data_IF_199087376902
#
_entry.id   IF_199087376902
#
_cell.length_a   1.000
_cell.length_b   1.000
_cell.length_c   1.000
_cell.angle_alpha   90.00
_cell.angle_beta   90.00
_cell.angle_gamma   90.00
#
_symmetry.space_group_name_H-M   'P 1'
#
loop_
_entity.id
_entity.type
_entity.pdbx_description
1 polymer ?
#
# COMPACT_ATOMS: atom_id res chain seq x y z
N UNK A 1 7.42 -0.98 11.53
CA UNK A 1 8.34 -2.01 11.32
C UNK A 1 7.69 -2.86 10.01
N UNK A 2 6.56 -2.55 9.97
CA UNK A 2 5.72 -3.00 8.01
C UNK A 2 5.95 -1.62 7.09
N UNK A 3 6.23 -0.41 7.36
CA UNK A 3 6.22 0.30 6.83
C UNK A 3 7.58 1.01 6.49
N UNK A 4 8.11 0.38 7.46
CA UNK A 4 9.74 0.33 7.19
C UNK A 4 10.53 -0.66 6.51
N UNK A 5 10.00 -1.73 7.07
CA UNK A 5 10.07 -3.12 5.57
C UNK A 5 10.71 -2.31 4.26
N UNK A 6 8.63 -1.97 3.91
CA UNK A 6 8.55 -1.79 2.78
C UNK A 6 8.94 -0.54 1.58
N UNK A 7 9.08 0.50 2.57
CA UNK A 7 9.82 1.51 2.26
C UNK A 7 11.81 1.56 2.19
N UNK A 8 12.26 0.52 2.96
CA UNK A 8 13.69 0.03 2.92
C UNK A 8 14.02 -1.18 1.13
N UNK A 9 13.13 -2.02 1.31
CA UNK A 9 13.22 -2.50 0.32
C UNK A 9 13.05 -1.97 -1.16
N UNK A 10 11.83 -0.80 -1.22
CA UNK A 10 11.91 -0.19 -2.24
C UNK A 10 13.22 -0.07 -3.11
N UNK A 11 13.86 0.91 -2.00
CA UNK A 11 14.91 1.27 -2.35
C UNK A 11 16.42 0.30 -3.03
N UNK A 12 16.49 -0.70 -2.41
CA UNK A 12 17.60 -1.90 -2.77
C UNK A 12 16.78 -2.71 -3.81
N UNK A 13 15.01 -2.31 -4.25
CA UNK A 13 15.15 -3.43 -5.58
C UNK A 13 16.05 -3.20 -7.10
N UNK A 14 16.30 -2.12 -7.38
CA UNK A 14 17.29 -1.90 -8.21
C UNK A 14 18.45 -2.64 -7.86
N UNK A 15 19.18 -2.89 -6.84
CA UNK A 15 20.48 -3.49 -6.33
C UNK A 15 19.85 -4.97 -6.45
N UNK A 16 19.34 -5.50 -5.87
CA UNK A 16 18.85 -6.66 -5.81
C UNK A 16 18.25 -7.20 -7.55
N UNK A 17 17.50 -6.42 -8.67
CA UNK A 17 17.44 -6.94 -9.72
C UNK A 17 18.79 -7.26 -10.73
N UNK A 18 20.24 -6.17 -10.33
CA UNK A 18 21.13 -6.45 -10.67
C UNK A 18 22.14 -7.68 -10.04
N UNK A 19 22.23 -7.77 -9.16
CA UNK A 19 22.59 -8.68 -8.33
C UNK A 19 22.44 -10.63 -8.06
N UNK A 20 21.25 -10.28 -8.41
CA UNK A 20 20.36 -11.82 -8.36
C UNK A 20 20.03 -12.02 -10.23
N UNK A 21 20.31 -11.05 -10.60
CA UNK A 21 19.95 -11.28 -12.82
C UNK A 21 18.61 -11.28 -12.75
N UNK A 22 17.98 -10.19 -12.20
CA UNK A 22 16.30 -10.29 -12.06
C UNK A 22 16.44 -9.11 -13.17
N UNK A 23 14.68 -9.18 -13.87
CA UNK A 23 14.21 -8.25 -14.73
C UNK A 23 13.52 -7.18 -14.00
N UNK A 24 13.09 -6.12 -14.34
CA UNK A 24 12.43 -5.33 -13.74
C UNK A 24 11.39 -5.76 -13.18
N UNK A 25 10.39 -6.58 -14.19
CA UNK A 25 9.40 -7.40 -13.59
C UNK A 25 9.02 -8.29 -13.06
N UNK A 26 10.50 -8.78 -12.92
CA UNK A 26 10.39 -10.46 -11.98
C UNK A 26 10.61 -9.76 -10.59
N UNK A 27 11.77 -8.64 -10.49
CA UNK A 27 11.86 -8.19 -9.27
C UNK A 27 10.56 -7.36 -8.39
N UNK A 28 10.00 -6.99 -9.27
CA UNK A 28 8.52 -6.19 -8.90
C UNK A 28 7.89 -7.03 -7.96
N UNK A 29 7.75 -8.89 -8.29
CA UNK A 29 7.46 -9.43 -7.23
C UNK A 29 7.72 -9.62 -5.74
N UNK A 30 8.95 -8.96 -5.60
CA UNK A 30 9.67 -8.92 -4.18
C UNK A 30 8.46 -7.78 -3.23
N UNK A 31 7.96 -6.88 -4.07
CA UNK A 31 7.28 -5.79 -3.18
C UNK A 31 5.32 -6.13 -3.52
N UNK A 32 5.45 -6.80 -4.71
CA UNK A 32 3.80 -7.55 -4.94
C UNK A 32 3.41 -8.90 -4.25
N UNK A 33 4.24 -9.46 -4.40
CA UNK A 33 3.97 -10.87 -2.89
C UNK A 33 3.68 -10.47 -2.19
N UNK A 34 4.42 -9.77 -1.05
CA UNK A 34 4.35 -9.07 -0.27
C UNK A 34 3.19 -8.02 0.28
N UNK A 35 2.56 -7.56 -0.70
CA UNK A 35 1.46 -6.32 -0.46
C UNK A 35 0.16 -7.66 -1.24
N UNK A 36 0.14 -8.56 -1.71
CA UNK A 36 -0.76 -8.88 -2.14
C UNK A 36 -1.12 -10.24 -1.02
N UNK A 37 -0.27 -10.93 -0.37
CA UNK A 37 -0.25 -11.74 0.73
C UNK A 37 -0.90 -10.47 1.69
N UNK A 38 -0.18 -9.36 2.43
CA UNK A 38 -0.79 -8.63 3.23
C UNK A 38 -2.35 -8.62 3.25
N UNK A 39 -2.95 -7.98 1.90
CA UNK A 39 -4.55 -7.96 1.20
C UNK A 39 -5.24 -9.10 1.93
N UNK A 40 -4.51 -10.11 0.93
CA UNK A 40 -5.24 -10.95 1.01
C UNK A 40 -5.48 -11.68 2.69
N UNK A 41 -4.45 -11.75 3.39
CA UNK A 41 -4.55 -12.57 4.98
C UNK A 41 -4.55 -11.56 6.03
N UNK A 42 -5.17 -9.78 5.90
CA UNK A 42 -5.16 -9.13 7.04
C UNK A 42 -6.71 -9.27 7.38
N UNK A 43 -7.84 -9.64 6.72
CA UNK A 43 -9.10 -9.80 7.40
C UNK A 43 -9.33 -11.22 7.63
N UNK A 44 -8.45 -12.54 7.00
CA UNK A 44 -8.46 -13.64 7.82
C UNK A 44 -8.18 -13.79 9.09
N UNK A 45 -6.95 -12.98 9.29
CA UNK A 45 -6.12 -12.47 10.77
C UNK A 45 -6.89 -11.70 11.83
N UNK A 46 -7.66 -11.10 10.81
CA UNK A 46 -8.59 -10.19 11.53
C UNK A 46 -9.94 -10.98 12.43
N UNK A 47 -10.14 -12.01 11.90
CA UNK A 47 -11.74 -12.82 12.06
C UNK A 47 -10.47 -13.96 13.09
N UNK A 48 -9.28 -14.14 12.77
CA UNK A 48 -8.75 -15.33 13.76
C UNK A 48 -8.52 -15.10 15.01
N UNK A 49 -8.00 -13.23 14.92
CA UNK A 49 -7.76 -12.59 16.31
C UNK A 49 -8.80 -12.46 17.41
N UNK A 50 -10.18 -12.50 16.73
CA UNK A 50 -11.45 -12.15 17.52
C UNK A 50 -11.72 -13.27 18.24
N UNK A 51 -11.25 -14.59 17.77
CA UNK A 51 -11.11 -16.26 18.38
C UNK A 51 -10.42 -16.36 19.12
N UNK A 52 -9.10 -16.04 18.99
CA UNK A 52 -7.73 -16.34 19.50
C UNK A 52 -7.11 -15.31 20.60
N UNK A 53 -7.64 -14.36 20.48
CA UNK A 53 -6.89 -13.08 21.20
C UNK A 53 -5.63 -12.37 20.45
N UNK A 54 -5.53 -11.14 20.86
CA UNK A 54 -4.26 -10.19 20.56
C UNK A 54 -3.11 -10.89 20.38
N UNK A 55 -2.82 -11.91 21.50
CA UNK A 55 -1.60 -12.02 22.16
C UNK A 55 -1.20 -13.33 21.34
N UNK A 56 -2.21 -14.10 20.57
CA UNK A 56 -1.54 -15.05 19.73
C UNK A 56 -0.98 -14.17 18.54
N UNK A 57 -2.28 -13.47 17.85
CA UNK A 57 -1.63 -12.64 16.46
C UNK A 57 -0.34 -11.72 16.58
N UNK A 58 -0.42 -11.01 17.60
CA UNK A 58 1.20 -10.21 18.05
C UNK A 58 2.78 -11.21 17.87
N UNK A 59 2.57 -12.32 18.92
CA UNK A 59 3.57 -13.39 19.05
C UNK A 59 3.69 -14.06 18.12
N UNK A 60 2.47 -14.86 17.10
CA UNK A 60 3.14 -15.33 16.17
C UNK A 60 3.55 -14.88 14.76
N UNK A 61 2.70 -13.55 14.60
CA UNK A 61 2.64 -12.47 13.56
C UNK A 61 4.69 -11.98 13.46
N UNK A 62 5.11 -11.72 14.88
CA UNK A 62 6.51 -11.49 14.79
C UNK A 62 7.21 -12.94 14.81
N UNK A 63 6.81 -13.75 15.53
CA UNK A 63 7.48 -15.38 14.49
C UNK A 63 7.45 -15.30 13.18
N UNK A 64 6.07 -15.36 12.20
CA UNK A 64 6.53 -15.33 11.00
C UNK A 64 7.56 -14.22 10.45
N UNK A 65 7.33 -13.03 10.61
CA UNK A 65 8.07 -12.06 10.20
C UNK A 65 9.69 -12.02 10.59
N UNK A 66 10.21 -12.43 11.25
CA UNK A 66 11.57 -12.54 11.67
C UNK A 66 11.91 -13.75 10.62
N UNK A 67 11.02 -14.68 11.19
CA UNK A 67 11.71 -16.34 9.86
C UNK A 67 11.69 -15.33 8.39
N UNK A 68 10.49 -15.02 7.94
CA UNK A 68 10.35 -14.41 6.92
C UNK A 68 11.38 -13.75 6.70
N UNK A 69 11.51 -12.52 7.47
CA UNK A 69 13.00 -11.50 7.23
C UNK A 69 14.70 -12.78 7.03
N UNK A 70 14.68 -13.02 7.69
CA UNK A 70 15.60 -14.52 8.07
C UNK A 70 15.68 -14.76 7.04
N UNK A 71 14.73 -15.69 6.34
CA UNK A 71 14.89 -16.34 4.85
C UNK A 71 14.96 -15.47 3.44
N UNK A 72 13.98 -14.32 3.23
CA UNK A 72 14.79 -13.06 2.66
C UNK A 72 16.29 -12.39 2.93
N UNK A 73 17.07 -12.37 3.78
CA UNK A 73 18.45 -12.29 4.35
C UNK A 73 19.09 -13.53 3.39
N UNK A 74 18.55 -14.83 3.61
CA UNK A 74 19.71 -15.76 3.23
C UNK A 74 19.01 -16.17 1.69
N UNK A 75 18.44 -16.02 1.06
CA UNK A 75 17.87 -15.67 -0.26
C UNK A 75 19.30 -15.63 -1.58
N UNK A 76 19.01 -16.79 -2.30
CA UNK A 76 20.18 -16.77 -3.15
C UNK A 76 19.70 -16.90 -4.38
N UNK A 77 18.46 -16.25 -4.36
CA UNK A 77 17.41 -16.42 -5.81
C UNK A 77 16.32 -15.76 -5.99
N UNK A 78 15.94 -15.22 -6.90
CA UNK A 78 14.55 -14.31 -7.06
C UNK A 78 13.57 -15.37 -6.23
N UNK A 79 13.44 -16.27 -6.56
CA UNK A 79 12.25 -16.92 -6.56
C UNK A 79 11.95 -17.16 -5.10
N UNK A 80 13.25 -17.56 -4.20
CA UNK A 80 13.20 -18.03 -2.96
C UNK A 80 13.06 -16.86 -2.26
N UNK A 81 13.81 -15.66 -2.77
CA UNK A 81 13.42 -14.51 -1.69
C UNK A 81 11.59 -14.24 -1.76
N UNK A 82 11.30 -14.01 -3.40
CA UNK A 82 9.56 -13.59 -3.40
C UNK A 82 9.17 -14.71 -2.52
N UNK A 83 8.85 -15.87 -2.32
CA UNK A 83 8.56 -17.03 -1.35
C UNK A 83 8.72 -16.40 0.32
N UNK A 84 10.07 -15.76 0.56
CA UNK A 84 10.48 -15.76 1.96
C UNK A 84 9.75 -14.16 1.72
N UNK A 85 9.34 -13.43 1.24
CA UNK A 85 8.33 -12.43 1.41
C UNK A 85 6.88 -12.70 1.36
N UNK A 86 6.23 -14.24 0.77
CA UNK A 86 4.97 -14.26 1.26
C UNK A 86 4.99 -14.24 2.72
N UNK A 87 5.71 -15.74 3.32
CA UNK A 87 6.35 -15.90 4.67
C UNK A 87 6.33 -14.29 5.43
N UNK A 88 7.05 -13.15 5.30
CA UNK A 88 7.33 -12.16 6.11
C UNK A 88 5.75 -11.54 6.10
N UNK A 89 5.23 -11.30 4.91
CA UNK A 89 3.81 -11.11 4.76
C UNK A 89 2.69 -11.34 5.80
N UNK A 90 3.13 -12.64 5.61
CA UNK A 90 2.26 -13.55 6.83
C UNK A 90 2.13 -12.84 7.92
N UNK A 91 3.05 -12.56 8.93
CA UNK A 91 3.33 -12.16 10.08
C UNK A 91 3.34 -10.54 9.90
N UNK A 92 3.06 -9.73 8.92
CA UNK A 92 2.58 -8.45 8.89
C UNK A 92 1.25 -8.40 9.00
N UNK A 93 0.67 -9.42 8.19
CA UNK A 93 -0.95 -9.21 8.12
C UNK A 93 -1.90 -9.41 9.44
N UNK A 94 -0.56 -10.38 10.12
CA UNK A 94 -1.34 -10.80 11.70
C UNK A 94 -1.18 -9.50 12.59
N UNK A 95 -0.42 -8.58 12.50
CA UNK A 95 -0.38 -7.83 13.78
C UNK A 95 -0.88 -6.39 13.00
N UNK A 96 -0.98 -6.08 11.78
CA UNK A 96 -1.51 -5.13 11.34
C UNK A 96 -3.16 -5.38 11.58
N UNK A 97 -3.58 -6.22 11.15
CA UNK A 97 -5.25 -6.84 11.28
C UNK A 97 -5.51 -6.75 12.98
N UNK A 98 -4.50 -6.31 14.04
CA UNK A 98 -5.16 -6.24 15.32
C UNK A 98 -4.87 -5.00 15.87
N UNK A 99 -3.76 -3.91 15.06
CA UNK A 99 -3.58 -2.60 16.04
C UNK A 99 -4.29 -1.52 16.28
N UNK A 100 -5.81 -1.40 15.01
CA UNK A 100 -6.45 -0.42 15.42
C UNK A 100 -7.67 -1.28 16.70
N UNK A 101 -8.07 -2.08 16.49
CA UNK A 101 -8.99 -3.18 17.21
C UNK A 101 -8.71 -3.32 18.62
N UNK A 102 -7.34 -4.00 19.17
CA UNK A 102 -6.59 -3.55 20.10
C UNK A 102 -6.67 -2.06 21.05
N UNK A 103 -6.32 -1.20 20.29
CA UNK A 103 -6.70 0.45 20.87
C UNK A 103 -7.85 0.54 21.36
N UNK A 104 -9.12 0.47 20.73
CA UNK A 104 -10.68 0.51 20.86
C UNK A 104 -10.80 -0.55 22.46
N UNK A 105 -9.89 -1.47 22.11
CA UNK A 105 -10.27 -2.00 23.71
C UNK A 105 -9.51 -1.60 24.84
N UNK A 106 -8.54 -1.30 24.82
CA UNK A 106 -7.53 -1.23 25.75
C UNK A 106 -8.07 0.78 25.86
N UNK A 107 -7.75 1.51 25.29
CA UNK A 107 -7.90 2.50 25.57
C UNK A 107 -9.03 3.05 25.52
N UNK A 108 -9.74 3.97 26.67
CA UNK A 108 -10.77 5.05 27.23
C UNK A 108 -11.05 5.49 26.22
N UNK A 109 -12.83 6.20 25.59
CA UNK A 109 -12.72 6.51 24.75
C UNK A 109 -12.21 8.05 24.23
N UNK A 110 -12.20 8.60 25.81
CA UNK A 110 -11.51 9.81 25.94
C UNK A 110 -9.65 9.86 24.49
N UNK A 111 -8.86 8.52 24.96
CA UNK A 111 -7.93 8.81 24.54
C UNK A 111 -7.43 7.76 23.87
N UNK A 112 -8.50 7.09 22.27
CA UNK A 112 -8.86 6.36 22.03
C UNK A 112 -8.10 6.99 20.52
N UNK A 113 -8.26 8.46 20.30
CA UNK A 113 -7.76 9.77 19.30
C UNK A 113 -6.62 9.38 19.26
N UNK A 114 -5.81 10.11 20.90
CA UNK A 114 -4.47 10.21 20.93
C UNK A 114 -3.30 8.63 20.30
N UNK A 115 -4.18 7.34 20.99
CA UNK A 115 -3.40 6.54 20.85
C UNK A 115 -3.19 6.37 19.15
N UNK A 116 -4.35 6.28 18.87
CA UNK A 116 -4.92 5.81 17.15
C UNK A 116 -3.72 7.30 16.25
N UNK A 117 -3.61 8.12 16.84
CA UNK A 117 -2.28 9.42 16.67
C UNK A 117 -0.93 8.96 17.11
N UNK A 118 -0.63 7.97 17.64
CA UNK A 118 0.65 7.25 18.27
C UNK A 118 0.64 6.41 16.64
N UNK A 119 0.03 5.63 16.71
CA UNK A 119 0.01 4.54 15.57
C UNK A 119 0.35 5.33 14.03
N UNK A 120 -0.54 6.35 13.74
CA UNK A 120 -0.28 7.02 12.79
C UNK A 120 1.26 7.42 12.44
N UNK A 121 1.81 8.03 13.89
CA UNK A 121 3.10 8.52 13.63
C UNK A 121 4.11 7.89 13.50
N UNK A 122 4.62 6.58 14.14
CA UNK A 122 4.83 5.42 14.12
C UNK A 122 4.84 4.80 12.68
N UNK A 123 4.26 4.57 12.26
CA UNK A 123 3.60 4.56 10.34
C UNK A 123 4.23 5.47 9.36
N UNK A 124 4.30 6.68 9.52
CA UNK A 124 4.96 8.16 9.45
C UNK A 124 6.38 7.79 9.24
N UNK A 125 7.09 7.80 10.51
CA UNK A 125 8.26 7.30 10.74
C UNK A 125 8.83 6.64 10.34
N UNK A 126 8.26 5.31 10.05
CA UNK A 126 8.37 4.41 9.26
C UNK A 126 8.97 4.50 7.51
N UNK A 127 7.98 5.02 6.96
CA UNK A 127 8.29 5.48 5.64
C UNK A 127 9.02 7.19 5.75
N UNK A 128 9.37 7.73 6.60
CA UNK A 128 10.40 8.56 6.30
C UNK A 128 12.03 7.89 6.50
N UNK A 129 11.69 7.42 7.84
CA UNK A 129 13.29 6.68 7.74
C UNK A 129 13.59 5.64 6.91
N UNK A 130 12.27 4.85 6.29
CA UNK A 130 13.19 3.54 5.86
C UNK A 130 14.11 3.97 4.13
N UNK A 131 13.68 4.53 3.50
CA UNK A 131 14.35 5.03 2.83
C UNK A 131 15.87 5.41 3.10
N UNK A 132 16.46 6.41 3.73
CA UNK A 132 17.62 6.66 4.39
C UNK A 132 18.39 5.72 4.64
N UNK A 133 17.54 5.22 5.64
CA UNK A 133 18.17 3.79 5.79
C UNK A 133 18.66 2.60 5.29
N UNK A 134 17.18 2.30 4.29
CA UNK A 134 17.93 1.07 3.09
C UNK A 134 19.02 1.65 1.98
N UNK A 135 19.43 3.46 2.09
CA UNK A 135 20.55 3.84 1.48
C UNK A 135 21.81 3.28 1.89
N UNK A 136 21.95 3.91 3.17
CA UNK A 136 23.44 2.99 4.09
C UNK A 136 23.15 2.14 4.16
N UNK A 137 22.37 1.17 4.61
CA UNK A 137 22.59 0.02 4.17
C UNK A 137 23.18 -0.66 3.09
N UNK A 138 22.57 -0.39 2.10
CA UNK A 138 23.39 -0.40 0.63
C UNK A 138 24.44 -0.06 0.27
N UNK A 139 24.52 1.04 0.99
CA UNK A 139 26.33 1.64 0.63
C UNK A 139 27.42 0.89 1.41
N UNK A 140 26.98 0.74 2.82
CA UNK A 140 28.09 -0.11 3.83
C UNK A 140 27.97 -1.54 3.79
N UNK A 141 26.85 -2.37 3.56
CA UNK A 141 26.59 -3.49 3.37
C UNK A 141 26.03 -4.17 2.26
N UNK A 142 25.59 -5.48 2.04
CA UNK A 142 24.94 -6.12 0.96
C UNK A 142 23.73 -5.90 1.21
N UNK A 143 22.62 -5.84 -0.08
CA UNK A 143 21.45 -5.74 0.24
C UNK A 143 20.77 -6.63 1.06
N UNK A 144 21.22 -7.86 1.40
CA UNK A 144 20.97 -8.82 2.32
C UNK A 144 20.06 -7.89 3.93
N UNK A 145 21.46 -7.08 4.21
CA UNK A 145 21.55 -6.30 5.42
C UNK A 145 20.04 -5.72 5.38
N UNK A 146 19.08 -5.52 4.66
CA UNK A 146 18.09 -4.62 4.24
C UNK A 146 17.12 -5.29 5.41
N UNK A 147 17.11 -6.53 5.39
CA UNK A 147 16.11 -8.01 5.73
C UNK A 147 16.71 -8.27 7.35
N UNK A 148 18.09 -8.16 7.39
CA UNK A 148 18.66 -8.69 8.54
C UNK A 148 18.14 -7.63 9.71
N UNK A 149 18.00 -6.58 9.65
CA UNK A 149 17.65 -5.55 10.35
C UNK A 149 16.79 -5.99 11.11
N UNK A 150 15.38 -6.10 10.11
CA UNK A 150 14.27 -6.68 10.76
C UNK A 150 14.20 -7.62 11.61
N UNK A 151 15.53 -8.16 12.32
CA UNK A 151 15.51 -9.65 13.12
C UNK A 151 15.40 -8.70 14.33
N UNK A 152 16.46 -7.96 14.76
CA UNK A 152 16.57 -7.40 16.16
C UNK A 152 15.57 -6.87 16.80
N UNK A 153 15.17 -6.25 15.63
CA UNK A 153 13.59 -4.75 15.97
C UNK A 153 12.57 -6.02 16.40
N UNK A 154 12.66 -7.38 15.29
CA UNK A 154 11.58 -8.06 15.73
C UNK A 154 11.46 -8.93 16.95
N UNK A 155 12.52 -9.53 17.43
CA UNK A 155 13.11 -10.28 18.63
C UNK A 155 12.59 -9.18 19.48
N UNK A 156 12.81 -7.86 19.82
CA UNK A 156 12.26 -6.94 20.53
C UNK A 156 10.76 -6.80 20.46
N UNK A 157 9.93 -6.41 19.43
CA UNK A 157 8.89 -6.74 19.60
C UNK A 157 8.18 -7.76 20.43
N UNK A 158 8.74 -9.21 19.24
CA UNK A 158 8.50 -10.57 20.33
C UNK A 158 8.71 -10.69 21.60
N UNK A 159 9.93 -9.79 22.17
CA UNK A 159 10.13 -10.14 23.69
C UNK A 159 8.61 -8.86 24.73
N UNK A 160 8.54 -8.16 23.56
CA UNK A 160 7.55 -7.12 24.23
C UNK A 160 6.03 -7.69 24.51
N UNK A 161 5.76 -8.28 23.07
CA UNK A 161 4.74 -9.49 22.91
C UNK A 161 4.45 -10.02 24.29
N UNK A 162 5.65 -10.72 24.86
CA UNK A 162 5.79 -11.75 25.53
C UNK A 162 4.88 -11.30 26.98
N UNK A 163 5.91 -9.88 27.41
CA UNK A 163 5.85 -9.40 28.46
C UNK A 163 4.52 -8.70 29.10
N UNK A 164 4.07 -7.86 27.53
CA UNK A 164 2.88 -7.35 27.91
C UNK A 164 1.49 -7.76 27.84
N UNK A 165 1.36 -8.86 26.67
CA UNK A 165 0.26 -9.53 26.44
C UNK A 165 0.42 -10.99 27.24
N UNK A 166 0.95 -10.97 28.26
CA UNK A 166 1.15 -12.60 28.91
C UNK A 166 -0.47 -12.40 29.98
N UNK A 167 -1.19 -12.03 30.45
CA UNK A 167 -2.41 -11.36 30.79
C UNK A 167 -3.27 -11.10 30.46
N UNK A 168 -3.44 -10.84 29.01
CA UNK A 168 -4.67 -10.34 28.25
C UNK A 168 -6.00 -11.65 28.08
N UNK A 169 -7.27 -10.69 28.73
CA UNK A 169 -8.24 -12.06 28.60
C UNK A 169 -8.04 -12.81 26.94
N UNK A 170 -8.71 -13.58 26.65
CA UNK A 170 -9.04 -14.19 25.34
C UNK A 170 -11.30 -14.17 25.98
N UNK A 171 -11.47 -13.49 24.88
CA UNK A 171 -12.93 -13.08 25.09
C UNK A 171 -13.03 -14.94 24.86
N UNK A 172 -14.10 -15.26 26.07
CA UNK A 172 -14.74 -16.20 26.20
C UNK A 172 -15.78 -16.78 25.64
N UNK A 173 -16.26 -16.08 24.12
CA UNK A 173 -16.85 -16.53 23.29
C UNK A 173 -15.90 -16.36 21.87
N UNK A 174 -16.07 -17.42 21.48
CA UNK A 174 -15.46 -17.66 20.36
C UNK A 174 -16.49 -17.53 19.03
N UNK A 175 -16.50 -16.06 18.43
CA UNK A 175 -17.08 -15.82 16.82
C UNK A 175 -16.87 -16.84 16.20
N UNK A 176 -17.51 -17.82 15.69
CA UNK A 176 -17.77 -18.55 14.28
C UNK A 176 -16.11 -17.90 13.36
N UNK A 177 -14.95 -18.40 13.28
CA UNK A 177 -14.65 -18.10 12.14
C UNK A 177 -14.87 -18.14 10.66
N UNK A 178 -14.96 -17.00 10.07
CA UNK A 178 -15.31 -16.66 8.84
C UNK A 178 -14.02 -16.73 7.71
N UNK A 179 -13.94 -18.17 6.71
CA UNK A 179 -13.03 -17.84 5.97
C UNK A 179 -13.37 -18.09 4.58
N UNK A 180 -14.98 -17.63 4.35
CA UNK A 180 -15.35 -17.49 2.83
C UNK A 180 -15.00 -16.26 2.48
N UNK A 181 -15.63 -15.07 3.03
CA UNK A 181 -15.07 -14.03 2.63
C UNK A 181 -14.06 -13.38 2.46
N UNK A 182 -12.83 -13.73 3.35
CA UNK A 182 -11.13 -13.32 3.70
C UNK A 182 -10.33 -14.15 2.14
N UNK A 183 -10.84 -15.41 1.95
CA UNK A 183 -10.18 -16.11 0.69
C UNK A 183 -10.96 -15.69 -0.62
N UNK A 184 -11.97 -15.51 -0.52
CA UNK A 184 -12.77 -14.92 -2.02
C UNK A 184 -12.25 -13.72 -2.26
N UNK A 185 -11.92 -13.03 -1.63
CA UNK A 185 -11.09 -11.40 -1.68
C UNK A 185 -9.94 -11.61 -2.03
N UNK A 186 -9.10 -12.63 -1.29
CA UNK A 186 -7.59 -13.22 -1.81
C UNK A 186 -7.53 -13.66 -2.95
N UNK A 187 -8.14 -15.02 -3.82
CA UNK A 187 -8.61 -15.18 -4.93
C UNK A 187 -8.96 -14.18 -5.47
N UNK A 188 -9.99 -13.22 -5.86
CA UNK A 188 -10.30 -11.87 -6.91
C UNK A 188 -8.54 -11.32 -7.22
N UNK A 189 -7.92 -11.07 -6.14
CA UNK A 189 -6.56 -10.43 -6.24
C UNK A 189 -5.56 -11.05 -6.28
N UNK A 190 -5.51 -12.34 -6.55
CA UNK A 190 -4.30 -13.06 -6.64
C UNK A 190 -4.54 -13.13 -8.48
N UNK A 191 -5.70 -14.26 -8.64
CA UNK A 191 -6.04 -14.14 -9.89
C UNK A 191 -6.30 -13.16 -11.04
N UNK A 192 -6.58 -11.78 -10.38
CA UNK A 192 -6.48 -10.74 -11.19
C UNK A 192 -5.18 -10.54 -11.58
N UNK A 193 -4.17 -10.52 -10.50
CA UNK A 193 -2.45 -10.15 -10.45
C UNK A 193 -2.11 -10.85 -11.87
N UNK A 194 -2.17 -11.79 -11.62
CA UNK A 194 -1.90 -13.03 -12.78
C UNK A 194 -2.49 -13.19 -14.28
N UNK A 195 -3.82 -12.93 -14.11
CA UNK A 195 -3.89 -12.52 -15.30
C UNK A 195 -3.51 -11.02 -15.90
N UNK A 196 -3.15 -9.88 -15.65
CA UNK A 196 -2.73 -8.97 -15.97
C UNK A 196 -0.81 -9.11 -16.56
N UNK A 197 -0.37 -10.19 -15.31
CA UNK A 197 0.76 -10.38 -15.81
C UNK A 197 0.87 -11.67 -17.19
N UNK A 198 0.45 -12.71 -17.53
CA UNK A 198 0.08 -13.14 -18.17
C UNK A 198 0.20 -12.30 -19.89
N UNK A 199 -0.59 -11.24 -20.04
CA UNK A 199 -0.47 -10.21 -21.11
C UNK A 199 1.18 -10.53 -21.59
N UNK A 200 1.76 -10.40 -20.83
CA UNK A 200 2.88 -9.85 -21.04
C UNK A 200 3.33 -11.16 -22.05
N UNK A 201 3.48 -12.39 -21.31
CA UNK A 201 3.94 -13.47 -21.94
C UNK A 201 2.79 -14.08 -23.11
N UNK A 202 1.64 -14.04 -23.45
CA UNK A 202 0.66 -14.45 -23.81
C UNK A 202 0.04 -13.33 -24.46
N UNK A 203 -0.69 -13.91 -25.90
CA UNK A 203 -1.60 -13.02 -26.63
C UNK A 203 -2.64 -12.53 -25.83
N UNK A 204 -3.84 -11.69 -25.55
CA UNK A 204 -4.69 -11.39 -25.03
C UNK A 204 -6.01 -12.43 -25.45
N UNK A 205 -5.78 -13.64 -26.62
CA UNK A 205 -6.31 -14.41 -26.68
C UNK A 205 -6.58 -15.49 -26.43
N UNK A 206 -5.71 -15.44 -25.28
CA UNK A 206 -4.87 -16.74 -24.60
C UNK A 206 -6.37 -17.35 -23.74
N UNK A 207 -7.27 -18.71 -23.01
CA UNK A 207 -7.63 -19.21 -22.57
C UNK A 207 -7.27 -18.54 -21.18
N UNK A 208 -5.95 -19.21 -20.80
CA UNK A 208 -5.73 -18.98 -19.62
C UNK A 208 -5.66 -17.36 -19.08
N UNK A 209 -5.80 -16.38 -19.68
CA UNK A 209 -5.53 -14.88 -18.88
C UNK A 209 -7.17 -14.69 -18.91
N UNK A 210 -8.11 -15.05 -19.95
CA UNK A 210 -9.83 -15.41 -19.55
C UNK A 210 -10.32 -15.90 -18.61
N UNK A 211 -9.43 -17.65 -18.39
CA UNK A 211 -9.87 -18.17 -17.38
C UNK A 211 -9.44 -17.46 -16.02
N UNK A 212 -8.47 -16.99 -15.52
CA UNK A 212 -7.93 -16.22 -13.91
C UNK A 212 -8.61 -14.95 -14.73
N UNK A 213 -9.40 -14.46 -15.12
CA UNK A 213 -10.33 -13.24 -15.22
C UNK A 213 -11.56 -13.56 -14.37
N UNK A 214 -11.83 -14.94 -14.99
CA UNK A 214 -13.06 -15.52 -14.78
C UNK A 214 -13.18 -15.73 -13.01
N UNK A 215 -12.00 -16.47 -13.16
CA UNK A 215 -11.98 -16.89 -11.76
C UNK A 215 -12.23 -15.90 -10.66
N UNK A 216 -10.97 -14.65 -10.87
CA UNK A 216 -11.46 -13.36 -10.63
C UNK A 216 -12.91 -12.76 -10.16
N UNK A 217 -13.34 -13.05 -11.26
CA UNK A 217 -15.06 -12.46 -11.63
C UNK A 217 -15.59 -13.20 -10.50
N UNK A 218 -15.58 -14.26 -10.89
CA UNK A 218 -16.46 -15.52 -9.67
C UNK A 218 -16.35 -15.79 -8.21
N UNK A 219 -14.84 -15.51 -8.06
CA UNK A 219 -14.76 -14.91 -6.64
C UNK A 219 -15.51 -13.55 -5.90
N UNK A 220 -15.08 -12.35 -6.59
CA UNK A 220 -15.18 -11.03 -6.62
C UNK A 220 -16.59 -11.50 -6.49
N UNK A 221 -17.75 -12.12 -6.74
CA UNK A 221 -19.13 -12.63 -6.74
C UNK A 221 -19.25 -12.92 -5.50
N UNK A 222 -18.86 -14.52 -5.36
CA UNK A 222 -18.73 -15.18 -4.66
C UNK A 222 -18.50 -14.29 -2.83
N UNK A 223 -17.30 -13.57 -2.68
CA UNK A 223 -16.91 -12.34 -2.08
C UNK A 223 -18.44 -11.72 -1.39
N UNK A 224 -18.51 -10.64 -2.44
CA UNK A 224 -19.87 -10.03 -2.59
C UNK A 224 -21.03 -10.43 -1.97
N UNK A 225 -21.68 -11.89 -2.29
CA UNK A 225 -22.67 -12.99 -1.97
C UNK A 225 -22.16 -13.56 -0.38
N UNK A 226 -20.85 -13.29 0.26
CA UNK A 226 -20.75 -14.09 1.45
C UNK A 226 -20.82 -13.09 2.09
N UNK A 227 -20.17 -12.07 1.81
CA UNK A 227 -20.78 -10.54 2.99
C UNK A 227 -22.24 -9.82 2.92
N UNK A 228 -22.87 -9.99 1.47
CA UNK A 228 -24.08 -9.48 1.70
C UNK A 228 -25.27 -10.13 2.41
N UNK A 229 -25.11 -11.20 2.79
CA UNK A 229 -26.34 -12.71 3.03
C UNK A 229 -26.55 -12.83 4.70
N UNK A 230 -24.96 -11.84 5.22
CA UNK A 230 -25.16 -11.84 6.97
C UNK A 230 -25.53 -11.05 7.51
N UNK A 231 -26.55 -11.18 8.56
CA UNK A 231 -26.31 -10.50 9.73
C UNK A 231 -24.93 -9.84 10.85
N UNK A 232 -24.28 -10.74 10.53
CA UNK A 232 -23.44 -10.54 11.21
C UNK A 232 -21.81 -10.58 10.20
N UNK A 233 -22.14 -9.88 8.78
CA UNK A 233 -21.01 -9.49 8.00
C UNK A 233 -19.64 -8.49 8.80
N UNK A 234 -18.59 -8.85 8.46
CA UNK A 234 -17.59 -7.86 8.42
C UNK A 234 -17.75 -6.58 8.25
N UNK A 235 -17.91 -6.45 6.90
CA UNK A 235 -18.59 -5.03 5.89
C UNK A 235 -20.21 -5.02 5.92
N UNK A 236 -20.81 -4.40 6.58
CA UNK A 236 -21.75 -4.16 6.42
C UNK A 236 -22.29 -3.46 4.94
N UNK A 237 -22.38 -4.43 3.85
CA UNK A 237 -22.72 -3.94 2.73
C UNK A 237 -23.61 -2.08 2.42
N UNK A 238 -24.65 -2.00 3.24
CA UNK A 238 -25.18 -0.53 3.51
C UNK A 238 -24.30 0.36 3.49
N UNK A 239 -23.28 0.77 4.05
CA UNK A 239 -22.56 1.74 4.03
C UNK A 239 -22.16 1.98 2.47
N UNK A 240 -22.05 0.93 1.62
CA UNK A 240 -21.56 1.57 0.18
C UNK A 240 -22.48 2.45 -0.25
N UNK A 241 -24.17 1.92 0.32
CA UNK A 241 -24.95 2.89 -0.03
C UNK A 241 -24.92 3.70 0.42
N UNK A 242 -24.12 4.53 1.21
CA UNK A 242 -23.74 5.83 1.30
C UNK A 242 -22.79 6.26 0.47
N UNK A 243 -22.97 7.69 -0.62
CA UNK A 243 -22.36 7.88 -1.47
C UNK A 243 -20.78 8.98 -1.45
N UNK A 244 -20.99 9.45 -0.65
CA UNK A 244 -19.94 9.82 0.51
C UNK A 244 -18.46 8.99 0.30
N UNK A 245 -19.27 7.46 1.20
CA UNK A 245 -18.37 6.06 1.51
C UNK A 245 -18.09 6.10 0.47
N UNK A 246 -18.54 5.05 -0.66
CA UNK A 246 -18.46 5.02 -2.10
C UNK A 246 -17.67 5.24 -2.99
N UNK A 247 -17.60 6.89 -3.33
CA UNK A 247 -17.05 7.69 -4.37
C UNK A 247 -15.89 7.90 -3.07
N UNK A 248 -15.64 8.02 -1.69
CA UNK A 248 -14.21 7.99 -1.36
C UNK A 248 -13.43 7.06 -1.08
N UNK A 249 -13.48 5.76 -1.16
CA UNK A 249 -13.16 4.50 -1.68
C UNK A 249 -12.46 4.59 -2.65
N UNK A 250 -13.55 4.52 -3.94
CA UNK A 250 -12.78 4.50 -5.36
C UNK A 250 -11.84 5.77 -5.68
N UNK A 251 -12.05 6.95 -4.93
CA UNK A 251 -11.17 8.36 -5.70
C UNK A 251 -9.92 7.37 -4.81
N UNK A 252 -9.61 7.08 -3.29
CA UNK A 252 -8.33 6.12 -2.76
C UNK A 252 -7.89 5.51 -3.55
N UNK A 253 -8.36 4.43 -4.25
CA UNK A 253 -8.30 3.43 -5.32
C UNK A 253 -7.59 3.90 -6.15
N UNK A 254 -8.27 4.63 -6.65
CA UNK A 254 -7.53 5.44 -7.62
C UNK A 254 -6.20 6.19 -7.88
N UNK A 255 -6.01 6.88 -6.77
CA UNK A 255 -4.94 7.58 -6.67
C UNK A 255 -4.11 7.06 -6.02
N UNK A 256 -3.99 5.78 -5.36
CA UNK A 256 -3.18 5.09 -4.50
C UNK A 256 -2.44 4.24 -5.41
N UNK A 257 -3.52 3.85 -6.58
CA UNK A 257 -2.87 2.61 -8.09
C UNK A 257 -2.24 4.02 -8.18
N UNK A 258 -2.32 4.85 -8.94
CA UNK A 258 -1.43 6.01 -9.91
C UNK A 258 -0.42 6.10 -9.09
N UNK A 259 0.01 6.27 -8.21
CA UNK A 259 1.64 6.38 -7.46
C UNK A 259 2.24 5.42 -7.53
N UNK A 260 1.22 4.09 -7.30
CA UNK A 260 2.67 2.48 -6.80
C UNK A 260 3.44 2.03 -7.73
N UNK A 261 3.06 2.41 -8.90
CA UNK A 261 3.92 2.24 -10.15
C UNK A 261 5.29 2.83 -10.05
N UNK A 262 5.24 4.26 -10.00
CA UNK A 262 5.70 5.20 -9.99
C UNK A 262 6.72 5.17 -8.89
N UNK A 263 6.45 4.95 -7.84
CA UNK A 263 6.73 4.37 -6.46
C UNK A 263 8.33 3.20 -6.97
N UNK A 264 7.51 2.42 -7.58
CA UNK A 264 8.91 1.17 -7.77
C UNK A 264 9.18 1.57 -8.59
N UNK A 265 8.89 2.46 -9.74
CA UNK A 265 10.12 2.51 -10.90
C UNK A 265 11.21 3.66 -10.66
N UNK A 266 10.83 4.51 -9.82
CA UNK A 266 11.28 5.37 -9.33
C UNK A 266 13.42 5.46 -9.08
N UNK A 267 13.28 3.76 -8.28
CA UNK A 267 14.68 4.01 -8.00
C UNK A 267 15.57 3.64 -9.13
N UNK A 268 14.91 2.94 -9.88
CA UNK A 268 15.52 2.42 -11.48
C UNK A 268 15.71 3.37 -12.38
N UNK A 269 14.88 4.77 -12.00
CA UNK A 269 15.31 5.47 -13.28
C UNK A 269 16.71 5.96 -12.61
N UNK A 270 16.17 6.38 -11.47
CA UNK A 270 17.70 7.51 -10.76
C UNK A 270 18.60 6.53 -10.68
N UNK A 271 18.70 5.18 -10.20
CA UNK A 271 20.28 4.24 -10.22
C UNK A 271 20.44 4.26 -11.56
N UNK A 272 19.73 3.47 -12.44
CA UNK A 272 20.02 2.82 -13.82
C UNK A 272 20.29 3.99 -14.96
N UNK A 273 19.47 5.37 -15.25
CA UNK A 273 19.24 6.22 -15.93
C UNK A 273 19.74 7.33 -15.38
N UNK A 274 20.24 7.90 -14.26
CA UNK A 274 21.10 8.96 -13.71
C UNK A 274 22.30 9.09 -12.68
N UNK A 275 22.46 7.16 -12.96
CA UNK A 275 24.02 6.87 -12.52
C UNK A 275 24.19 7.29 -11.25
N UNK A 276 23.04 7.15 -10.01
CA UNK A 276 22.53 7.63 -8.46
C UNK A 276 23.01 6.54 -8.07
N UNK A 277 24.46 6.61 -6.32
CA UNK A 277 24.19 5.81 -5.43
C UNK A 277 22.70 5.46 -4.65
N UNK A 278 22.82 4.33 -4.13
CA UNK A 278 21.51 3.78 -3.38
C UNK A 278 21.12 5.20 -2.31
N UNK A 279 22.60 5.13 -1.77
CA UNK A 279 21.74 6.53 -0.67
C UNK A 279 21.64 7.54 -1.27
N UNK A 280 22.34 8.01 -2.17
CA UNK A 280 21.84 9.39 -3.26
C UNK A 280 20.34 8.96 -3.54
N UNK A 281 19.84 8.23 -3.92
CA UNK A 281 18.24 7.56 -4.40
C UNK A 281 17.73 7.36 -3.58
N UNK A 282 18.13 7.84 -1.87
CA UNK A 282 17.10 7.57 -1.02
C UNK A 282 16.60 8.77 -0.30
N UNK A 283 18.18 9.90 -1.00
CA UNK A 283 17.45 11.13 -0.28
C UNK A 283 16.09 11.70 -1.49
N UNK A 284 15.96 11.24 -2.53
CA UNK A 284 14.98 11.29 -3.58
C UNK A 284 13.36 10.94 -3.09
N UNK A 285 13.79 9.85 -2.78
CA UNK A 285 12.63 8.99 -2.03
C UNK A 285 11.91 9.51 -0.79
N UNK A 286 12.79 9.98 -0.20
CA UNK A 286 12.27 10.45 1.27
C UNK A 286 11.20 12.07 0.78
N UNK A 287 11.51 12.35 -0.15
CA UNK A 287 10.68 13.90 -0.09
C UNK A 287 9.53 13.64 -0.39
N UNK A 288 8.35 12.78 -1.01
CA UNK A 288 7.00 12.35 -1.08
C UNK A 288 7.12 12.38 0.16
N UNK A 289 7.30 11.18 1.68
CA UNK A 289 6.84 11.48 2.51
C UNK A 289 7.19 12.47 3.51
N UNK A 290 7.95 13.00 3.04
CA UNK A 290 8.48 14.99 4.04
C UNK A 290 7.19 15.45 3.86
N UNK A 291 6.95 15.86 2.46
CA UNK A 291 5.60 16.32 2.09
C UNK A 291 4.32 16.26 2.09
N UNK A 292 4.08 14.69 2.11
CA UNK A 292 2.97 14.22 2.68
C UNK A 292 3.21 14.23 4.09
N UNK A 293 3.84 14.58 5.36
CA UNK A 293 3.51 14.79 6.68
C UNK A 293 3.56 16.07 6.92
N UNK A 294 4.21 17.24 6.23
CA UNK A 294 3.88 18.52 5.77
C UNK A 294 2.48 18.95 5.68
N UNK A 295 1.91 18.81 4.56
CA UNK A 295 0.53 18.61 4.41
C UNK A 295 -0.62 18.34 4.75
N UNK A 296 -0.48 16.47 4.84
CA UNK A 296 -1.11 16.18 5.84
C UNK A 296 -2.67 16.87 7.12
N UNK A 297 -1.27 17.26 7.71
CA UNK A 297 -1.99 17.90 9.07
C UNK A 297 -2.68 19.13 8.61
N UNK A 298 -1.82 20.09 7.92
CA UNK A 298 -2.67 21.21 7.18
C UNK A 298 -3.84 20.97 6.25
N UNK A 299 -3.77 20.42 5.49
CA UNK A 299 -4.89 20.17 5.17
C UNK A 299 -6.19 19.17 5.46
N UNK A 300 -5.88 18.54 6.67
CA UNK A 300 -6.84 18.30 7.87
C UNK A 300 -7.48 19.30 8.34
N UNK A 301 -6.70 20.49 8.73
CA UNK A 301 -7.10 21.42 9.64
C UNK A 301 -7.96 22.42 8.49
N UNK A 302 -7.64 22.25 7.48
CA UNK A 302 -8.82 23.24 6.76
C UNK A 302 -9.57 22.59 5.84
N UNK A 303 -9.78 21.35 6.03
CA UNK A 303 -10.88 20.61 5.60
C UNK A 303 -12.39 20.61 6.33
N UNK A 304 -11.41 20.63 7.92
CA UNK A 304 -12.48 21.15 9.08
C UNK A 304 -13.40 22.72 8.59
N UNK A 305 -12.80 23.51 7.99
CA UNK A 305 -12.84 24.53 7.64
C UNK A 305 -13.99 24.81 6.58
N UNK A 306 -13.12 24.42 5.43
CA UNK A 306 -13.76 24.23 3.60
C UNK A 306 -14.69 23.20 2.99
N UNK A 307 -14.65 22.13 3.82
CA UNK A 307 -14.93 20.77 3.84
C UNK A 307 -13.88 19.50 2.70
N UNK A 308 -14.60 18.54 2.92
CA UNK A 308 -13.24 17.56 2.26
C UNK A 308 -13.57 17.41 0.75
N UNK A 309 -14.44 18.11 0.26
CA UNK A 309 -14.02 18.06 -1.36
C UNK A 309 -13.43 18.78 -1.90
N UNK A 310 -13.47 20.15 -1.29
CA UNK A 310 -12.04 21.03 -2.19
C UNK A 310 -10.93 20.48 -2.36
N UNK A 311 -10.28 19.92 -1.14
CA UNK A 311 -9.34 19.95 -0.46
C UNK A 311 -8.87 17.91 -1.15
N UNK A 312 -9.82 17.32 -1.57
CA UNK A 312 -9.25 15.77 -1.94
C UNK A 312 -9.38 16.43 -3.48
N UNK A 313 -10.07 17.57 -4.53
CA UNK A 313 -10.30 17.59 -5.75
C UNK A 313 -8.58 18.63 -6.19
N UNK A 314 -8.46 18.72 -5.00
CA UNK A 314 -7.55 20.03 -5.23
C UNK A 314 -6.18 19.01 -5.13
N UNK A 315 -6.02 18.08 -3.76
CA UNK A 315 -4.73 16.86 -3.76
C UNK A 315 -4.58 15.92 -5.10
N UNK A 316 -5.72 16.02 -5.68
CA UNK A 316 -5.77 14.84 -6.84
C UNK A 316 -5.17 15.90 -8.08
N UNK A 317 -5.77 17.23 -8.36
CA UNK A 317 -4.84 18.40 -9.37
C UNK A 317 -3.73 18.33 -9.34
N UNK A 318 -3.14 18.42 -7.99
CA UNK A 318 -1.44 18.94 -7.56
C UNK A 318 -1.18 17.53 -8.35
N UNK A 319 -1.51 16.04 -7.67
CA UNK A 319 -0.69 15.08 -8.12
C UNK A 319 -0.55 14.61 -9.09
N UNK A 320 -1.81 15.16 -9.46
CA UNK A 320 -1.73 15.14 -11.50
C UNK A 320 -0.54 16.28 -12.10
N UNK A 321 -0.63 17.11 -11.70
CA UNK A 321 0.20 18.05 -11.81
C UNK A 321 1.87 17.54 -11.70
N UNK A 322 2.29 17.47 -10.62
CA UNK A 322 3.45 16.69 -10.17
C UNK A 322 3.92 15.21 -11.13
N UNK A 323 2.59 14.63 -11.68
CA UNK A 323 2.53 12.75 -12.65
C UNK A 323 3.35 13.93 -13.82
N UNK A 324 2.85 14.53 -14.39
CA UNK A 324 2.92 15.44 -15.48
C UNK A 324 4.37 15.87 -15.67
N UNK A 325 4.69 16.81 -14.42
CA UNK A 325 6.05 17.08 -14.02
C UNK A 325 7.33 16.04 -14.45
N UNK A 326 6.72 14.96 -13.90
CA UNK A 326 7.88 13.75 -13.90
C UNK A 326 7.83 12.94 -15.01
N UNK A 327 6.19 13.03 -16.17
CA UNK A 327 6.37 12.83 -17.17
C UNK A 327 7.44 13.65 -18.50
N UNK A 328 7.77 14.28 -18.01
CA UNK A 328 9.03 15.28 -18.46
C UNK A 328 9.96 15.47 -18.40
N UNK A 329 10.74 14.52 -17.29
CA UNK A 329 12.12 14.21 -17.11
C UNK A 329 12.54 13.88 -18.57
N UNK A 330 13.60 14.22 -19.10
CA UNK A 330 14.57 13.56 -19.70
C UNK A 330 15.37 13.35 -18.96
N UNK A 331 16.45 12.01 -20.25
CA UNK A 331 17.81 11.67 -19.40
C UNK A 331 18.73 12.98 -19.08
N UNK A 332 18.86 13.64 -20.22
CA UNK A 332 19.85 14.46 -19.38
C UNK A 332 19.47 15.52 -18.34
N UNK A 333 18.11 15.38 -18.14
CA UNK A 333 17.31 16.56 -17.49
C UNK A 333 17.98 16.27 -15.99
N UNK A 334 17.62 17.87 -15.32
CA UNK A 334 17.83 17.81 -13.98
C UNK A 334 17.74 17.27 -12.83
N UNK A 335 18.28 16.69 -11.88
CA UNK A 335 18.21 16.22 -10.58
C UNK A 335 16.76 16.90 -10.00
N UNK A 336 16.99 18.43 -9.74
CA UNK A 336 16.33 19.29 -9.29
C UNK A 336 14.57 18.97 -9.98
N UNK A 337 14.73 18.46 -11.18
CA UNK A 337 13.40 18.24 -12.07
C UNK A 337 12.52 17.13 -11.23
N UNK A 338 13.38 15.68 -11.49
CA UNK A 338 13.46 14.96 -10.43
C UNK A 338 12.50 15.54 -8.59
N UNK A 339 13.53 15.83 -8.08
CA UNK A 339 12.69 16.24 -6.76
C UNK A 339 11.67 17.47 -6.71
N UNK A 340 11.85 18.15 -7.65
CA UNK A 340 10.32 19.07 -7.59
C UNK A 340 8.96 18.00 -8.31
N UNK A 341 9.25 17.31 -8.95
CA UNK A 341 8.19 16.28 -9.56
C UNK A 341 8.11 15.63 -7.91
N UNK A 342 8.79 14.84 -7.09
CA UNK A 342 8.04 13.98 -6.52
C UNK A 342 7.85 14.78 -5.35
N UNK A 343 8.14 16.10 -4.85
CA UNK A 343 7.64 17.53 -3.95
C UNK A 343 6.09 17.45 -4.49
N UNK A 344 6.06 17.87 -5.68
CA UNK A 344 4.54 17.96 -5.90
C UNK A 344 3.80 16.74 -5.57
N UNK A 345 4.05 15.78 -6.27
CA UNK A 345 3.31 14.64 -6.00
C UNK A 345 3.10 13.96 -4.61
N UNK A 346 4.14 14.24 -3.49
CA UNK A 346 3.95 14.06 -1.71
C UNK A 346 2.83 15.01 -1.60
N UNK A 347 3.19 16.48 -1.91
CA UNK A 347 2.11 17.60 -1.70
C UNK A 347 0.88 17.25 -2.04
N UNK A 348 0.27 16.66 -2.99
CA UNK A 348 -0.77 15.92 -3.82
C UNK A 348 -1.72 15.32 -2.98
N UNK A 349 -0.65 14.36 -2.47
CA UNK A 349 -0.80 12.61 -1.75
C UNK A 349 -0.96 13.30 -0.35
N UNK A 350 -1.00 14.28 0.08
CA UNK A 350 -0.62 14.67 1.86
C UNK A 350 -2.12 15.79 1.88
N UNK A 351 -2.50 16.48 1.02
CA UNK A 351 -3.67 17.24 0.51
C UNK A 351 -4.54 16.16 0.27
N UNK A 352 -4.45 15.17 -0.68
CA UNK A 352 -5.51 14.57 -0.52
C UNK A 352 -5.96 13.27 0.79
N UNK A 353 -4.93 12.77 1.49
CA UNK A 353 -5.29 11.68 2.11
C UNK A 353 -6.28 12.07 3.41
N UNK A 354 -5.83 12.97 4.00
CA UNK A 354 -6.35 13.66 5.64
C UNK A 354 -7.69 13.67 5.17
N UNK A 355 -8.19 14.58 3.79
CA UNK A 355 -9.93 14.82 3.82
C UNK A 355 -10.39 14.14 3.21
N UNK A 356 -9.69 13.41 2.69
CA UNK A 356 -10.29 11.86 2.09
C UNK A 356 -10.87 10.81 3.45
N UNK A 357 -9.54 10.36 4.26
CA UNK A 357 -9.85 9.72 5.23
C UNK A 357 -11.10 9.89 6.58
N UNK A 358 -10.83 11.59 6.52
CA UNK A 358 -11.62 12.45 7.18
C UNK A 358 -13.21 12.23 7.16
N UNK A 359 -13.31 12.11 5.81
CA UNK A 359 -14.95 12.27 4.99
C UNK A 359 -15.10 10.64 4.84
N UNK A 360 -14.75 9.73 5.18
CA UNK A 360 -14.80 8.35 5.13
C UNK A 360 -15.59 7.78 6.79
N UNK A 361 -14.71 8.43 7.75
CA UNK A 361 -14.93 8.00 9.21
C UNK A 361 -16.36 9.21 9.56
N UNK A 362 -16.45 10.05 9.13
CA UNK A 362 -17.37 11.13 9.22
C UNK A 362 -18.83 10.87 8.25
N UNK A 363 -18.81 9.54 7.56
CA UNK A 363 -19.70 9.01 6.65
C UNK A 363 -20.81 8.26 7.37
N UNK A 364 -20.22 7.55 8.53
CA UNK A 364 -20.36 6.22 9.49
C UNK A 364 -21.05 6.40 10.45
N UNK A 365 -21.56 5.75 11.21
CA UNK A 365 -21.96 6.25 12.64
C UNK A 365 -21.02 5.57 13.72
N UNK A 366 -20.70 6.10 15.16
CA UNK A 366 -19.50 5.20 15.85
C UNK A 366 -18.94 4.26 16.10
N UNK A 367 -19.71 3.38 15.88
CA UNK A 367 -20.17 1.93 16.29
C UNK A 367 -19.36 1.23 15.22
N UNK A 368 -19.13 1.99 13.55
CA UNK A 368 -18.63 1.22 12.74
C UNK A 368 -17.35 2.14 11.83
N UNK A 369 -16.76 2.72 13.31
CA UNK A 369 -15.68 3.42 12.78
C UNK A 369 -14.36 2.47 12.19
N UNK A 370 -14.58 1.69 13.27
CA UNK A 370 -13.21 0.86 13.67
C UNK A 370 -13.58 -0.34 12.55
N UNK A 371 -14.34 -0.66 11.85
CA UNK A 371 -14.69 -1.51 10.64
C UNK A 371 -14.13 -0.80 9.66
N UNK A 372 -14.58 0.38 8.92
CA UNK A 372 -14.47 1.42 8.10
C UNK A 372 -12.19 2.01 7.91
N UNK A 373 -12.01 1.99 9.22
CA UNK A 373 -10.32 2.06 9.16
C UNK A 373 -9.80 1.10 8.54
N UNK A 374 -10.75 -0.22 9.18
CA UNK A 374 -10.04 -1.64 8.07
C UNK A 374 -10.34 -1.31 6.77
N UNK A 375 -11.10 -1.07 6.32
CA UNK A 375 -11.87 -0.83 4.48
C UNK A 375 -10.81 0.23 4.21
N UNK A 376 -10.34 1.36 4.74
CA UNK A 376 -9.24 2.34 3.91
C UNK A 376 -8.26 1.52 4.18
N UNK A 377 -7.38 0.90 5.17
CA UNK A 377 -6.34 0.38 4.97
C UNK A 377 -5.85 -0.65 4.27
N UNK A 378 -7.03 -1.42 4.24
CA UNK A 378 -7.26 -2.14 2.77
C UNK A 378 -7.57 -2.10 1.69
N UNK A 379 -8.55 -0.53 0.93
CA UNK A 379 -8.21 -0.11 -0.16
C UNK A 379 -7.20 1.09 -0.25
N UNK A 380 -7.02 0.80 0.46
CA UNK A 380 -5.43 2.13 -0.30
C UNK A 380 -4.27 0.98 -0.42
N UNK A 381 -3.95 -0.82 0.00
CA UNK A 381 -3.10 -1.59 -0.29
C UNK A 381 -3.52 -2.62 -1.86
N UNK A 382 -5.04 -2.60 -1.90
CA UNK A 382 -5.20 -2.88 -2.84
C UNK A 382 -5.27 -1.51 -4.14
N UNK A 383 -5.60 -0.46 -4.23
CA UNK A 383 -4.81 0.16 -4.95
C UNK A 383 -3.52 0.20 -5.23
N UNK A 384 -2.28 0.17 -3.87
CA UNK A 384 -1.09 0.14 -3.71
C UNK A 384 -0.78 -1.25 -5.11
N UNK A 385 -1.28 -2.10 -4.31
CA UNK A 385 -0.79 -3.55 -4.90
C UNK A 385 -1.63 -3.79 -6.91
N UNK A 386 -2.35 -3.24 -7.07
CA UNK A 386 -3.18 -2.96 -8.13
C UNK A 386 -2.27 -2.37 -9.37
N UNK A 387 -2.07 -0.80 -8.70
CA UNK A 387 -0.99 0.01 -9.46
C UNK A 387 0.17 -0.79 -9.77
N UNK A 388 1.03 -1.32 -9.27
CA UNK A 388 2.18 -1.91 -9.10
C UNK A 388 1.87 -2.94 -10.00
N UNK A 389 0.74 -4.07 -10.28
CA UNK A 389 0.74 -4.49 -11.30
C UNK A 389 0.39 -4.31 -12.69
N UNK A 390 -0.63 -3.14 -12.67
CA UNK A 390 -0.96 -2.64 -14.03
C UNK A 390 0.41 -1.74 -14.28
N UNK A 391 1.32 -1.00 -13.64
CA UNK A 391 2.21 -0.87 -14.12
C UNK A 391 3.90 -1.45 -14.55
N UNK A 392 3.77 -2.87 -13.84
CA UNK A 392 4.78 -3.29 -14.41
C UNK A 392 4.51 -4.51 -15.59
N UNK A 393 3.22 -4.73 -15.60
CA UNK A 393 3.01 -5.26 -16.69
C UNK A 393 2.98 -3.94 -18.14
N UNK A 394 2.58 -2.94 -17.93
CA UNK A 394 2.56 -2.26 -19.19
C UNK A 394 3.33 -1.56 -19.11
N UNK A 395 4.95 -0.83 -18.26
CA UNK A 395 5.79 -0.77 -18.33
C UNK A 395 6.68 -1.96 -19.55
N UNK A 396 6.54 -3.46 -18.65
CA UNK A 396 7.22 -4.42 -19.72
C UNK A 396 6.68 -4.15 -21.29
N UNK A 397 5.12 -3.78 -21.74
CA UNK A 397 5.01 -4.06 -22.89
C UNK A 397 5.34 -2.14 -23.52
N UNK A 398 5.38 -1.65 -22.80
CA UNK A 398 6.01 -0.38 -23.81
C UNK A 398 7.73 -0.37 -24.17
N UNK A 399 8.28 -1.17 -23.13
CA UNK A 399 9.88 -1.77 -23.56
C UNK A 399 9.66 -2.85 -24.78
N UNK A 400 8.82 -3.24 -24.78
CA UNK A 400 8.75 -3.94 -26.00
C UNK A 400 8.67 -3.18 -27.31
N UNK A 401 7.21 -2.08 -27.39
CA UNK A 401 6.98 -1.26 -28.15
C UNK A 401 8.02 -0.59 -28.23
N UNK A 402 8.42 -0.04 -27.31
CA UNK A 402 10.10 0.98 -28.04
C UNK A 402 11.54 0.48 -28.43
N UNK A 403 11.39 -1.28 -28.02
CA UNK A 403 12.68 -2.34 -28.71
C UNK A 403 13.40 -1.38 -29.75
N UNK A 404 12.87 -1.00 -30.40
CA UNK A 404 13.70 -0.52 -32.25
C UNK A 404 14.43 0.63 -31.48
N UNK A 405 13.51 1.49 -30.63
CA UNK A 405 14.34 3.03 -30.51
C UNK A 405 15.23 3.47 -29.77
N UNK A 406 16.74 3.05 -30.00
CA UNK A 406 17.46 3.23 -29.60
C UNK A 406 18.29 2.21 -28.53
N UNK A 407 18.96 3.60 -27.47
CA UNK A 407 19.56 2.62 -26.29
C UNK A 407 18.79 1.18 -25.14
N UNK A 408 19.14 1.15 -24.85
CA UNK A 408 18.34 0.60 -23.23
C UNK A 408 17.99 1.54 -22.24
N UNK A 409 19.04 2.74 -21.85
CA UNK A 409 18.49 3.49 -21.53
C UNK A 409 17.07 4.52 -22.26
N UNK A 410 17.22 4.91 -23.58
CA UNK A 410 16.25 5.43 -24.19
C UNK A 410 15.27 4.57 -23.96
N UNK A 411 15.25 3.63 -24.15
CA UNK A 411 13.92 2.44 -24.41
C UNK A 411 13.39 2.67 -22.90
N UNK A 412 14.23 2.80 -21.70
CA UNK A 412 13.73 2.55 -20.38
C UNK A 412 12.72 4.04 -19.96
N UNK A 413 13.69 5.34 -20.55
CA UNK A 413 13.07 6.44 -20.18
C UNK A 413 11.91 6.56 -20.85
N UNK A 414 11.46 6.45 -22.75
CA UNK A 414 10.40 6.29 -22.98
C UNK A 414 9.08 4.90 -22.20
N UNK A 415 9.63 4.25 -22.35
CA UNK A 415 8.93 2.95 -21.70
C UNK A 415 8.17 3.81 -20.42
N UNK A 416 9.10 4.27 -19.26
CA UNK A 416 9.02 4.83 -18.49
C UNK A 416 7.81 6.53 -18.03
N UNK A 417 8.23 6.86 -19.12
CA UNK A 417 7.28 7.87 -19.45
C UNK A 417 5.54 7.92 -19.79
N UNK A 418 5.59 6.54 -20.72
CA UNK A 418 4.45 6.47 -20.98
C UNK A 418 3.64 5.56 -19.88
N UNK A 419 4.20 4.87 -18.53
CA UNK A 419 3.65 4.74 -17.06
C UNK A 419 3.46 5.97 -16.35
N UNK A 420 4.41 6.72 -16.47
CA UNK A 420 3.84 7.65 -16.13
C UNK A 420 2.39 8.30 -16.45
N UNK A 421 2.14 8.88 -17.83
CA UNK A 421 1.12 9.47 -18.65
C UNK A 421 0.02 7.77 -18.17
N UNK A 422 -0.09 6.87 -18.13
CA UNK A 422 -0.83 5.69 -17.27
C UNK A 422 -1.63 6.26 -15.79
N UNK A 423 -0.27 6.60 -15.13
CA UNK A 423 -0.44 6.81 -13.70
C UNK A 423 -1.23 8.23 -13.74
N UNK A 424 -0.94 9.39 -14.88
CA UNK A 424 -1.69 10.54 -14.68
C UNK A 424 -3.14 9.91 -14.97
N UNK A 425 -3.11 8.83 -16.06
CA UNK A 425 -5.24 8.48 -16.35
C UNK A 425 -5.43 8.01 -15.77
N UNK A 426 -4.76 7.12 -14.40
CA UNK A 426 -5.72 6.42 -13.18
C UNK A 426 -5.32 7.75 -12.42
N UNK A 427 -4.91 8.77 -12.30
CA UNK A 427 -5.26 9.42 -10.74
C UNK A 427 -6.04 10.45 -11.44
N UNK A 428 -6.58 10.62 -12.68
CA UNK A 428 -7.98 11.55 -13.27
C UNK A 428 -8.91 10.82 -13.27
N UNK A 429 -9.17 9.28 -13.01
CA UNK A 429 -10.24 8.89 -12.68
C UNK A 429 -10.67 8.84 -10.94
N UNK A 430 -10.10 9.51 -10.50
CA UNK A 430 -10.34 10.01 -9.07
C UNK A 430 -10.98 10.80 -8.91
N UNK A 431 -10.96 12.54 -10.05
CA UNK A 431 -11.54 13.65 -10.16
C UNK A 431 -13.05 13.47 -10.00
N UNK A 432 -13.58 12.16 -11.02
CA UNK A 432 -15.35 12.56 -11.04
C UNK A 432 -15.83 11.65 -9.19
N UNK A 433 -14.66 11.08 -8.69
CA UNK A 433 -15.37 10.61 -7.53
C UNK A 433 -14.97 11.72 -6.46
N UNK A 434 -14.03 12.64 -6.30
CA UNK A 434 -13.75 13.53 -5.58
C UNK A 434 -14.90 14.71 -5.63
N UNK A 435 -15.34 15.35 -6.84
CA UNK A 435 -16.33 16.07 -7.25
C UNK A 435 -17.78 15.52 -6.77
N UNK A 436 -18.35 14.76 -6.92
CA UNK A 436 -19.70 14.09 -6.89
C UNK A 436 -19.97 12.92 -5.78
N UNK A 437 -18.89 13.07 -4.64
CA UNK A 437 -19.25 12.45 -3.73
C UNK A 437 -20.11 13.29 -2.67
N UNK A 438 -20.55 14.70 -3.40
CA UNK A 438 -21.24 15.62 -2.27
C UNK A 438 -20.63 16.09 -1.19
N UNK A 439 -21.21 17.62 -0.90
CA UNK A 439 -20.66 18.25 0.90
C UNK A 439 -21.52 17.47 1.91
N UNK A 440 -20.56 17.06 2.76
CA UNK A 440 -20.96 16.90 4.35
C UNK A 440 -20.76 17.72 4.88
N UNK A 441 -21.92 18.46 5.30
CA UNK A 441 -21.73 19.25 6.32
C UNK A 441 -21.24 18.87 7.59
N UNK A 442 -20.86 19.46 8.16
CA UNK A 442 -20.62 19.33 9.90
C UNK A 442 -22.01 19.13 10.55
N UNK A 443 -22.26 17.75 10.75
CA UNK A 443 -23.24 17.80 11.54
C UNK A 443 -23.21 18.85 12.90
N UNK A 444 -23.69 19.99 12.96
CA UNK A 444 -23.85 20.88 14.06
C UNK A 444 -24.52 20.12 15.20
N UNK A 445 -23.82 19.54 16.30
CA UNK A 445 -24.92 19.07 17.39
C UNK A 445 -25.52 20.23 17.55
N UNK A 446 -26.65 19.16 17.52
CA UNK A 446 -27.88 20.66 18.12
C UNK A 446 -27.31 20.49 19.47
N UNK A 447 -27.20 21.67 20.22
CA UNK A 447 -27.13 21.75 22.06
C UNK A 447 -28.78 20.91 22.72
N UNK A 448 -28.38 20.41 23.37
CA UNK A 448 -29.73 20.01 24.62
C UNK A 448 -30.53 21.17 24.72
#
# INVERSE_FOLDING_TARGET
MATFDGSVVNVALPTIAKELGASVDLVAWVALSYSLTLVALIMLFGSLTESKGYAFAYKFGYIFFILGSLLCGLSTSIYTLIFSRILQATGTAMFAAVGLGMVTEIFPEKERGKAIGMIVMTVSAGFIIGPPAGGLLLSWFSWQSIFFINIPIGLAGLTMAFIYFRNMPVKKEPRQMRWAGPLSISLTLVSATFALRMIKDYPISDFRIWGLALVSLLALAAFIKFESNDKTALIGFDIFKNRQFTFSIAAMLAVFASISGLLLLVPFFLENVKGLKPDEVAFFLIIIPVLMFIFAPLSGKLSDKIGPRILTTTGVMVLIGGLILFGRVEEAGSLFQVALALAVIGAGIGIFTTPNSSALMGSVDSGQRAVTSGIVATSRNIGLAMGVAISTAMFAFFQEMHADFGTANEIFVLSFRDVVLLSVAMAMLALPFCIARGNSQPKTESSP
#
